data_IF_492560852581
#
_entry.id   IF_492560852581
#
_cell.length_a   1.000
_cell.length_b   1.000
_cell.length_c   1.000
_cell.angle_alpha   90.00
_cell.angle_beta   90.00
_cell.angle_gamma   90.00
#
_symmetry.space_group_name_H-M   'P 1'
#
loop_
_entity.id
_entity.type
_entity.pdbx_description
1 polymer ?
#
# COMPACT_ATOMS: atom_id res chain seq x y z
N UNK A 1 0.57 -8.96 -28.03
CA UNK A 1 -0.10 -8.47 -26.62
C UNK A 1 0.87 -8.14 -25.41
N UNK A 2 1.46 -7.74 -24.99
CA UNK A 2 2.12 -7.52 -23.60
C UNK A 2 1.12 -6.97 -22.97
N UNK A 3 0.41 -8.15 -21.82
CA UNK A 3 -0.81 -8.19 -20.62
C UNK A 3 0.05 -7.12 -20.04
N UNK A 4 -0.98 -5.71 -19.88
CA UNK A 4 -1.00 -4.54 -18.75
C UNK A 4 -1.12 -5.39 -17.23
N UNK A 5 0.15 -5.35 -17.05
CA UNK A 5 -0.12 -5.71 -15.31
C UNK A 5 -0.60 -4.76 -14.52
N UNK A 6 -1.58 -5.50 -13.49
CA UNK A 6 -2.25 -4.03 -12.23
C UNK A 6 -1.40 -3.98 -10.68
N UNK A 7 -1.70 -3.16 -10.73
CA UNK A 7 -1.49 -2.44 -9.28
C UNK A 7 -1.38 -3.62 -8.39
N UNK A 8 -3.06 -4.55 -8.44
CA UNK A 8 -3.08 -5.55 -7.65
C UNK A 8 -2.14 -7.01 -7.71
N UNK A 9 -1.84 -6.81 -9.08
CA UNK A 9 -1.18 -7.96 -9.52
C UNK A 9 0.22 -8.00 -8.89
N UNK A 10 0.78 -6.67 -8.87
CA UNK A 10 1.86 -6.13 -7.82
C UNK A 10 1.97 -6.82 -6.55
N UNK A 11 1.17 -6.18 -6.06
CA UNK A 11 0.40 -6.45 -4.81
C UNK A 11 0.45 -7.85 -4.27
N UNK A 12 -0.05 -8.57 -5.18
CA UNK A 12 -0.06 -10.42 -4.75
C UNK A 12 1.35 -10.83 -4.87
N UNK A 13 1.80 -10.27 -5.69
CA UNK A 13 3.58 -10.84 -6.36
C UNK A 13 4.36 -10.37 -5.13
N UNK A 14 4.57 -9.32 -4.45
CA UNK A 14 4.75 -9.22 -2.95
C UNK A 14 4.55 -10.23 -1.93
N UNK A 15 3.46 -9.46 -1.95
CA UNK A 15 3.10 -11.15 -0.45
C UNK A 15 3.26 -12.19 -0.87
N UNK A 16 3.29 -12.69 -2.24
CA UNK A 16 4.16 -14.15 -2.53
C UNK A 16 5.24 -14.49 -2.26
N UNK A 17 6.08 -13.21 -2.35
CA UNK A 17 7.48 -13.21 -2.21
C UNK A 17 8.33 -13.17 -0.77
N UNK A 18 7.16 -12.62 -0.23
CA UNK A 18 7.44 -12.12 1.05
C UNK A 18 6.71 -12.72 2.18
N UNK A 19 6.42 -14.10 2.60
CA UNK A 19 5.58 -14.69 3.59
C UNK A 19 5.44 -14.03 5.26
N UNK A 20 6.36 -13.39 5.68
CA UNK A 20 6.54 -12.52 6.38
C UNK A 20 5.88 -11.53 6.49
N UNK A 21 5.68 -11.09 5.12
CA UNK A 21 4.85 -9.70 5.34
C UNK A 21 3.14 -10.05 5.08
N UNK A 22 2.38 -9.74 5.86
CA UNK A 22 1.14 -9.99 5.69
C UNK A 22 0.20 -9.06 5.17
N UNK A 23 0.45 -7.72 4.78
CA UNK A 23 -0.37 -6.52 4.04
C UNK A 23 0.65 -5.78 3.65
N UNK A 24 0.04 -5.29 2.07
CA UNK A 24 0.70 -4.31 1.87
C UNK A 24 -0.27 -3.48 1.12
N UNK A 25 -0.35 -1.99 0.62
CA UNK A 25 -1.05 -0.84 0.13
C UNK A 25 -0.14 -0.38 -0.24
N UNK A 26 -0.15 0.46 -1.63
CA UNK A 26 -0.19 1.50 -2.41
C UNK A 26 -0.85 2.59 -2.26
N UNK A 27 -0.14 3.59 -1.74
CA UNK A 27 -0.99 5.15 -1.22
C UNK A 27 -0.14 6.23 -1.81
N UNK A 28 -1.18 7.59 -2.48
CA UNK A 28 -0.46 8.28 -2.91
C UNK A 28 0.84 9.23 -1.86
N UNK A 29 1.49 10.44 -2.06
CA UNK A 29 2.19 10.85 -1.05
C UNK A 29 1.43 12.02 0.03
N UNK A 30 0.06 12.37 -0.61
CA UNK A 30 -0.44 12.90 0.26
C UNK A 30 -1.55 12.06 0.88
N UNK A 31 -1.54 10.99 1.52
CA UNK A 31 -2.24 9.79 2.02
C UNK A 31 -3.56 9.21 1.55
N UNK A 32 -3.50 9.22 0.05
CA UNK A 32 -4.90 8.94 -0.70
C UNK A 32 -5.08 7.25 -0.93
N UNK A 33 -5.59 6.16 -0.35
CA UNK A 33 -5.13 5.02 -1.39
C UNK A 33 -5.43 5.04 -2.21
N UNK A 34 -4.53 4.06 -3.27
CA UNK A 34 -4.60 3.53 -4.80
C UNK A 34 -5.41 2.08 -4.87
N UNK A 35 -4.58 1.38 -4.35
CA UNK A 35 -5.12 -0.09 -4.25
C UNK A 35 -4.53 -0.77 -2.81
N UNK A 36 -5.06 -1.67 -1.86
CA UNK A 36 -4.42 -2.21 -1.01
C UNK A 36 -5.09 -3.77 -0.89
N UNK A 37 -3.87 -4.57 -0.26
CA UNK A 37 -4.34 -5.99 -0.15
C UNK A 37 -4.32 -5.67 1.37
N UNK A 38 -4.76 -5.44 2.26
CA UNK A 38 -5.08 -5.68 3.26
C UNK A 38 -6.24 -6.69 4.20
N UNK A 39 -5.91 -7.59 5.24
CA UNK A 39 -7.30 -8.24 6.18
C UNK A 39 -8.06 -7.17 6.22
N UNK A 40 -9.01 -7.90 6.20
CA UNK A 40 -10.92 -7.55 6.34
C UNK A 40 -10.98 -6.90 7.51
N UNK A 41 -11.39 -5.54 7.45
CA UNK A 41 -11.69 -5.00 8.59
C UNK A 41 -10.88 -3.58 8.51
N UNK A 42 -9.62 -4.18 8.86
CA UNK A 42 -9.10 -2.66 8.23
C UNK A 42 -9.27 -1.41 6.72
N UNK A 43 -9.37 -0.43 7.72
CA UNK A 43 -10.07 0.42 6.90
C UNK A 43 -8.47 1.28 6.13
N UNK A 44 -8.28 1.31 4.78
CA UNK A 44 -7.52 1.43 3.89
C UNK A 44 -7.07 3.19 4.14
N UNK A 45 -8.35 3.93 3.98
CA UNK A 45 -8.05 5.07 4.36
C UNK A 45 -7.42 5.39 5.55
N UNK A 46 -7.40 5.34 6.35
CA UNK A 46 -6.86 5.50 8.03
C UNK A 46 -5.34 5.04 7.43
N UNK A 47 -5.02 3.94 7.28
CA UNK A 47 -3.86 3.29 7.00
C UNK A 47 -2.65 4.84 6.14
N UNK A 48 -3.74 4.95 4.65
CA UNK A 48 -2.99 5.61 4.16
C UNK A 48 -2.77 7.31 4.63
N UNK A 49 -3.70 7.49 5.14
CA UNK A 49 -3.30 9.08 5.87
C UNK A 49 -2.71 8.66 7.16
N UNK A 50 -1.95 7.51 8.15
CA UNK A 50 -0.92 7.46 8.80
C UNK A 50 -0.01 6.99 8.18
N UNK A 51 0.41 6.69 6.69
CA UNK A 51 1.33 6.58 6.19
C UNK A 51 1.84 7.98 5.51
N UNK A 52 0.91 8.83 5.19
CA UNK A 52 1.53 10.19 4.91
C UNK A 52 1.91 11.06 6.05
N UNK A 53 1.13 11.00 7.30
CA UNK A 53 1.03 11.82 8.36
C UNK A 53 3.18 11.06 9.01
N UNK A 54 3.48 9.87 8.49
CA UNK A 54 4.91 9.55 8.73
C UNK A 54 5.59 9.45 7.78
N UNK A 55 5.57 10.40 6.57
CA UNK A 55 6.39 10.80 5.63
C UNK A 55 6.73 12.45 5.75
N UNK A 56 5.30 13.07 6.41
CA UNK A 56 5.65 14.59 6.52
C UNK A 56 6.36 14.77 7.61
N UNK A 57 6.31 14.11 8.60
CA UNK A 57 7.03 13.63 9.58
C UNK A 57 8.99 13.52 9.22
N UNK A 58 8.89 12.53 8.23
CA UNK A 58 10.56 12.29 8.64
C UNK A 58 10.85 13.23 6.91
N UNK A 59 10.31 13.83 6.41
CA UNK A 59 10.59 14.79 5.79
C UNK A 59 10.76 16.11 6.48
N UNK A 60 10.43 16.69 7.47
CA UNK A 60 10.82 17.60 8.65
C UNK A 60 12.00 17.37 9.56
N UNK A 61 12.44 15.91 9.62
CA UNK A 61 13.53 15.87 10.18
C UNK A 61 14.70 15.84 9.77
#
# INVERSE_FOLDING_TARGET
MESVETLDDLLKKLLGAIPEVKSAAIVSAEGLPITSALPQGIDETRIAAMTAALLSLSERA
#
